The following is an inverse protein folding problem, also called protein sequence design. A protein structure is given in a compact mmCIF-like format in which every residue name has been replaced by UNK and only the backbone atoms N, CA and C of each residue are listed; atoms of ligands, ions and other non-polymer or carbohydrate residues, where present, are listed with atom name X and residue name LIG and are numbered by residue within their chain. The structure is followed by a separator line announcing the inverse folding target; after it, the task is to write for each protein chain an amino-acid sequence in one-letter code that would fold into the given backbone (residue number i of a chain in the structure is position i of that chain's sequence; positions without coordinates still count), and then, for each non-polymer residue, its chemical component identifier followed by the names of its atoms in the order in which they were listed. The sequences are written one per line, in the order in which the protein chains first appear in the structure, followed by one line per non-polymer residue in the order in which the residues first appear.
data_IF_678179470134
#
_entry.id   IF_678179470134
#
_cell.length_a   1.000
_cell.length_b   1.000
_cell.length_c   1.000
_cell.angle_alpha   90.00
_cell.angle_beta   90.00
_cell.angle_gamma   90.00
#
_symmetry.space_group_name_H-M   'P 1'
#
loop_
_entity.id
_entity.type
_entity.pdbx_description
1 polymer ?
#
# COMPACT_ATOMS: atom_id res chain seq x y z
N UNK A 1 -5.26 -34.34 -33.19
CA UNK A 1 -6.22 -33.85 -32.05
C UNK A 1 -4.95 -33.61 -30.56
N UNK A 2 -4.31 -34.14 -30.53
CA UNK A 2 -3.68 -33.61 -29.27
C UNK A 2 -2.84 -32.21 -28.86
N UNK A 3 -2.65 -31.84 -30.45
CA UNK A 3 -1.71 -30.64 -30.85
C UNK A 3 -2.92 -29.68 -30.57
N UNK A 4 -3.77 -29.52 -30.83
CA UNK A 4 -4.52 -28.54 -30.75
C UNK A 4 -5.04 -28.25 -29.57
N UNK A 5 -5.25 -29.44 -28.33
CA UNK A 5 -5.24 -28.97 -26.99
C UNK A 5 -4.16 -28.79 -25.92
N UNK A 6 -3.18 -28.89 -26.69
CA UNK A 6 -1.44 -28.76 -26.22
C UNK A 6 -1.84 -26.76 -26.65
N UNK A 7 -2.22 -26.65 -27.51
CA UNK A 7 -2.58 -25.01 -28.15
C UNK A 7 -3.60 -24.35 -27.26
N UNK A 8 -4.43 -24.81 -26.94
CA UNK A 8 -5.38 -24.30 -26.36
C UNK A 8 -5.02 -24.23 -24.89
N UNK A 9 -4.26 -25.01 -23.99
CA UNK A 9 -3.64 -24.86 -22.53
C UNK A 9 -2.81 -23.59 -22.61
N UNK A 10 -1.90 -23.35 -23.53
CA UNK A 10 -1.05 -22.36 -23.61
C UNK A 10 -1.86 -20.97 -23.69
N UNK A 11 -2.72 -20.64 -24.34
CA UNK A 11 -3.74 -19.73 -24.35
C UNK A 11 -4.36 -19.84 -23.03
N UNK A 12 -4.23 -20.53 -21.73
CA UNK A 12 -5.08 -20.49 -20.74
C UNK A 12 -4.03 -19.97 -19.25
N UNK A 13 -2.33 -19.31 -19.64
CA UNK A 13 -1.84 -18.73 -18.90
C UNK A 13 -1.87 -17.58 -19.71
N UNK A 14 -3.06 -16.58 -19.64
CA UNK A 14 -3.20 -15.68 -19.44
C UNK A 14 -2.65 -14.83 -18.40
N UNK A 15 -2.05 -14.60 -18.58
CA UNK A 15 -1.62 -13.19 -17.66
C UNK A 15 -2.66 -12.38 -17.43
N UNK A 16 -3.63 -12.73 -16.15
CA UNK A 16 -4.35 -11.14 -15.54
C UNK A 16 -3.29 -10.08 -15.44
N UNK A 17 -3.32 -9.51 -16.43
CA UNK A 17 -2.92 -8.00 -16.26
C UNK A 17 -4.27 -7.55 -16.55
N UNK A 18 -5.18 -7.64 -15.90
CA UNK A 18 -6.24 -6.66 -15.89
C UNK A 18 -5.34 -4.90 -15.14
N UNK A 19 -5.28 -4.50 -16.54
CA UNK A 19 -4.90 -2.78 -16.52
C UNK A 19 -6.25 -2.40 -15.86
N UNK A 20 -6.15 -2.28 -14.31
CA UNK A 20 -7.33 -1.45 -13.46
C UNK A 20 -6.53 0.08 -13.96
N UNK A 21 -7.16 0.76 -14.96
CA UNK A 21 -6.83 1.67 -15.07
C UNK A 21 -7.06 3.00 -14.18
N UNK A 22 -6.68 2.92 -13.31
CA UNK A 22 -7.24 3.79 -12.24
C UNK A 22 -6.08 5.16 -11.73
N UNK A 23 -6.08 6.00 -11.66
CA UNK A 23 -5.59 7.54 -11.91
C UNK A 23 -5.06 7.63 -9.94
N UNK A 24 -3.61 7.61 -10.48
CA UNK A 24 -2.55 7.83 -9.06
C UNK A 24 -2.69 9.33 -8.74
N UNK A 25 -3.23 9.53 -7.56
CA UNK A 25 -3.47 11.36 -7.19
C UNK A 25 -2.85 10.90 -6.04
N UNK A 26 -1.54 11.98 -5.93
CA UNK A 26 -0.69 11.94 -4.03
C UNK A 26 -0.79 13.22 -3.89
N UNK A 27 -1.15 13.73 -2.07
CA UNK A 27 -1.13 14.74 -2.05
C UNK A 27 -0.34 14.67 -0.36
N UNK A 28 -0.40 15.60 -0.05
CA UNK A 28 0.44 15.97 1.27
C UNK A 28 -0.68 15.83 2.87
N UNK A 29 -1.02 15.36 3.86
CA UNK A 29 -1.45 15.31 4.87
C UNK A 29 -2.00 17.21 4.70
N UNK A 30 -3.15 17.55 5.18
CA UNK A 30 -3.70 18.84 5.28
C UNK A 30 -3.72 19.62 3.91
N UNK A 31 -3.46 19.16 2.96
CA UNK A 31 -3.91 19.77 1.57
C UNK A 31 -5.83 19.32 1.04
N UNK A 32 -6.33 20.30 0.66
CA UNK A 32 -7.52 20.14 -0.22
C UNK A 32 -7.75 19.26 -1.38
N UNK A 33 -8.38 18.67 -2.08
CA UNK A 33 -8.62 17.65 -2.64
C UNK A 33 -10.02 17.69 -3.36
N UNK A 34 -9.82 17.76 -4.92
CA UNK A 34 -10.72 17.85 -5.88
C UNK A 34 -10.67 16.55 -6.53
N UNK A 35 -11.83 16.00 -6.82
CA UNK A 35 -12.37 15.03 -7.77
C UNK A 35 -13.19 15.42 -8.65
N UNK A 36 -13.48 15.07 -10.00
CA UNK A 36 -14.30 14.97 -10.63
C UNK A 36 -14.84 13.96 -11.18
N UNK A 37 -16.36 14.03 -11.84
CA UNK A 37 -16.54 13.18 -12.22
C UNK A 37 -17.58 13.74 -13.49
N UNK A 38 -17.56 13.43 -14.62
CA UNK A 38 -18.52 14.26 -15.46
C UNK A 38 -20.12 13.77 -15.91
N UNK A 39 -20.97 14.79 -16.17
CA UNK A 39 -22.59 14.33 -15.95
C UNK A 39 -22.98 14.44 -17.47
N UNK A 40 -22.94 13.42 -18.31
CA UNK A 40 -23.04 13.67 -19.07
C UNK A 40 -24.98 14.41 -19.33
N UNK A 41 -25.29 14.83 -20.43
CA UNK A 41 -26.78 15.26 -20.52
C UNK A 41 -26.76 14.22 -21.68
N UNK A 42 -27.16 12.87 -21.45
CA UNK A 42 -27.93 12.52 -22.16
C UNK A 42 -29.25 12.44 -22.49
N UNK A 43 -29.67 12.66 -23.73
CA UNK A 43 -31.30 12.79 -24.49
C UNK A 43 -31.98 11.93 -24.00
N UNK A 44 -31.41 10.76 -23.54
CA UNK A 44 -32.25 9.35 -22.93
C UNK A 44 -32.74 9.13 -21.66
N UNK A 45 -32.02 7.90 -21.37
CA UNK A 45 -32.31 7.49 -19.75
C UNK A 45 -31.36 8.25 -18.79
N UNK A 46 -32.54 8.75 -17.93
CA UNK A 46 -31.85 9.41 -16.51
C UNK A 46 -31.25 9.27 -15.77
N UNK A 47 -30.02 9.04 -15.70
CA UNK A 47 -29.00 8.15 -14.60
C UNK A 47 -28.54 9.13 -13.52
N UNK A 48 -28.44 8.34 -12.51
CA UNK A 48 -27.48 9.48 -11.68
C UNK A 48 -26.27 8.70 -10.94
N UNK A 49 -25.56 9.72 -11.00
CA UNK A 49 -23.77 9.57 -10.24
C UNK A 49 -23.60 9.15 -8.64
N UNK A 50 -22.70 8.61 -8.18
CA UNK A 50 -22.49 8.35 -7.00
C UNK A 50 -21.20 8.49 -6.50
N UNK A 51 -20.60 8.90 -5.41
CA UNK A 51 -18.99 8.47 -5.25
C UNK A 51 -19.21 7.72 -4.25
N UNK A 52 -18.36 6.75 -4.00
CA UNK A 52 -17.92 5.64 -3.51
C UNK A 52 -16.27 5.43 -3.07
N UNK A 53 -16.29 5.40 -2.15
CA UNK A 53 -14.74 5.07 -1.58
C UNK A 53 -14.76 3.81 -0.61
N UNK A 54 -13.63 3.30 -1.14
CA UNK A 54 -13.12 2.29 -0.53
C UNK A 54 -11.56 2.44 0.08
N UNK A 55 -11.41 2.18 1.58
CA UNK A 55 -10.50 2.84 2.31
C UNK A 55 -10.28 1.64 3.13
N UNK A 56 -8.90 0.62 2.79
CA UNK A 56 -8.48 -0.63 3.62
C UNK A 56 -8.93 -0.66 5.01
N UNK A 57 -9.39 -1.52 5.82
CA UNK A 57 -10.06 -2.22 6.65
C UNK A 57 -11.22 -1.69 7.31
N UNK A 58 -11.74 -1.09 5.83
CA UNK A 58 -13.32 -0.09 6.51
C UNK A 58 -14.13 -0.89 4.91
N UNK A 59 -15.51 -0.65 5.79
CA UNK A 59 -16.74 -1.30 4.48
C UNK A 59 -16.47 -0.12 3.06
N UNK A 60 -16.99 -0.38 2.11
CA UNK A 60 -17.28 0.99 1.11
C UNK A 60 -18.41 1.66 1.64
N UNK A 61 -17.84 3.48 1.31
CA UNK A 61 -18.77 3.82 1.66
C UNK A 61 -19.46 4.94 0.67
N UNK A 62 -20.53 5.33 0.72
CA UNK A 62 -21.52 5.83 0.31
C UNK A 62 -21.18 7.45 0.49
N UNK A 63 -20.48 8.50 -0.95
CA UNK A 63 -20.32 9.68 0.18
C UNK A 63 -21.09 10.85 -0.26
N UNK A 64 -21.75 10.56 -1.99
CA UNK A 64 -23.14 11.06 -2.13
C UNK A 64 -23.71 10.68 -3.51
N UNK A 65 -24.81 11.36 -3.64
CA UNK A 65 -25.24 10.77 -4.92
C UNK A 65 -25.96 12.40 -5.61
N UNK A 66 -26.29 12.10 -7.08
CA UNK A 66 -26.69 13.28 -7.94
C UNK A 66 -28.12 13.10 -8.34
N UNK A 67 -28.95 13.89 -7.96
CA UNK A 67 -30.13 13.95 -9.10
C UNK A 67 -30.23 13.57 -10.72
N UNK A 68 -30.95 13.65 -11.11
CA UNK A 68 -30.77 13.57 -12.83
C UNK A 68 -30.70 15.07 -13.41
N UNK A 69 -31.70 15.30 -12.98
CA UNK A 69 -31.81 17.08 -13.50
C UNK A 69 -30.81 17.95 -12.75
N UNK A 70 -30.10 19.29 -13.33
CA UNK A 70 -29.68 19.78 -12.78
C UNK A 70 -29.86 20.67 -11.35
N UNK A 71 -29.09 20.55 -10.69
CA UNK A 71 -29.50 20.85 -9.05
C UNK A 71 -28.56 20.96 -8.44
N UNK A 72 -28.42 22.21 -7.67
CA UNK A 72 -26.91 22.95 -6.96
C UNK A 72 -27.23 22.46 -6.00
N UNK A 73 -27.31 20.35 -5.56
CA UNK A 73 -27.78 20.42 -4.46
C UNK A 73 -26.17 19.74 -3.61
N UNK A 74 -26.25 20.00 -2.50
CA UNK A 74 -24.82 20.06 -1.82
C UNK A 74 -25.02 19.11 -0.10
N UNK A 75 -24.34 17.91 -0.26
CA UNK A 75 -23.93 16.51 0.58
C UNK A 75 -22.53 17.04 1.47
N UNK A 76 -22.52 17.81 2.82
CA UNK A 76 -22.18 18.29 3.80
C UNK A 76 -21.96 17.48 4.83
N UNK A 77 -20.75 16.63 5.04
CA UNK A 77 -19.74 16.08 6.28
C UNK A 77 -18.75 17.23 6.35
N UNK A 78 -18.23 17.27 7.82
CA UNK A 78 -17.37 17.76 7.93
C UNK A 78 -16.08 17.93 7.25
N UNK A 79 -15.62 16.88 6.96
CA UNK A 79 -14.45 16.56 6.38
C UNK A 79 -14.49 16.24 4.29
N UNK A 80 -15.35 15.82 4.15
CA UNK A 80 -16.02 15.61 2.80
C UNK A 80 -17.38 16.44 2.46
N UNK A 81 -17.09 17.26 1.33
CA UNK A 81 -18.24 17.58 0.92
C UNK A 81 -18.47 16.93 -0.82
N UNK A 82 -19.52 16.50 -1.31
CA UNK A 82 -20.25 16.58 -2.91
C UNK A 82 -20.97 17.59 -2.97
N UNK A 83 -21.10 18.12 -4.08
CA UNK A 83 -21.44 19.15 -5.23
C UNK A 83 -22.23 18.24 -6.10
N UNK A 84 -23.45 18.51 -6.70
CA UNK A 84 -24.06 18.67 -7.79
C UNK A 84 -23.55 19.87 -8.89
N UNK A 85 -22.90 20.41 -9.67
CA UNK A 85 -22.67 21.50 -10.94
C UNK A 85 -23.15 20.66 -12.15
N UNK A 86 -23.61 22.29 -12.65
CA UNK A 86 -23.89 21.70 -14.40
C UNK A 86 -22.64 21.33 -15.14
N UNK A 87 -22.98 20.01 -15.28
CA UNK A 87 -21.99 18.79 -16.17
C UNK A 87 -21.12 18.61 -15.40
N UNK A 88 -21.05 18.55 -14.49
CA UNK A 88 -20.28 18.02 -13.20
C UNK A 88 -20.32 17.23 -11.62
N UNK A 89 -19.84 16.45 -11.11
CA UNK A 89 -20.04 15.97 -10.21
C UNK A 89 -19.21 15.70 -9.09
N UNK A 90 -18.80 17.17 -8.46
CA UNK A 90 -17.79 17.31 -7.52
C UNK A 90 -16.89 16.48 -5.82
N UNK A 91 -16.55 15.79 -5.56
CA UNK A 91 -15.99 15.62 -4.39
C UNK A 91 -15.22 16.36 -3.94
N UNK A 92 -15.12 16.98 -2.88
CA UNK A 92 -13.86 17.88 -1.93
C UNK A 92 -13.53 16.66 -0.82
N UNK A 93 -12.15 17.24 -0.32
CA UNK A 93 -11.69 16.38 0.86
C UNK A 93 -10.96 17.12 1.34
N UNK A 94 -11.59 17.89 2.39
CA UNK A 94 -10.89 19.00 2.80
C UNK A 94 -9.70 18.72 4.25
N UNK A 95 -8.70 19.35 3.72
CA UNK A 95 -8.00 18.59 5.57
C UNK A 95 -6.97 17.61 5.56
N UNK A 96 -7.04 16.79 4.01
CA UNK A 96 -6.79 15.73 3.97
C UNK A 96 -6.08 14.50 5.20
N UNK A 97 -6.65 13.83 5.61
CA UNK A 97 -6.14 12.68 6.81
C UNK A 97 -5.09 11.88 5.71
N UNK A 98 -4.09 11.13 6.53
CA UNK A 98 -3.49 9.30 6.39
C UNK A 98 -4.53 8.59 6.65
N UNK A 99 -5.87 8.66 7.00
CA UNK A 99 -6.89 7.47 6.95
C UNK A 99 -8.05 7.84 5.38
N UNK A 100 -7.57 8.82 4.69
CA UNK A 100 -8.07 9.13 3.17
C UNK A 100 -7.56 8.35 2.27
N UNK A 101 -6.20 7.59 2.64
CA UNK A 101 -6.00 6.91 1.66
C UNK A 101 -7.07 6.15 0.78
N UNK A 102 -7.10 5.82 -0.26
CA UNK A 102 -8.16 5.07 -0.78
C UNK A 102 -8.57 4.76 -2.18
N UNK A 103 -9.35 4.33 -2.86
CA UNK A 103 -10.10 3.91 -4.02
C UNK A 103 -11.24 4.60 -4.51
N UNK A 104 -11.78 5.98 -4.98
CA UNK A 104 -12.60 6.62 -5.47
C UNK A 104 -13.30 6.33 -6.19
N UNK A 105 -14.42 6.04 -5.99
CA UNK A 105 -14.81 5.59 -7.36
C UNK A 105 -16.25 6.74 -7.39
N UNK A 106 -16.33 7.32 -9.07
CA UNK A 106 -17.75 7.75 -9.64
C UNK A 106 -18.60 6.46 -10.48
N UNK A 107 -19.53 6.31 -10.13
CA UNK A 107 -20.73 4.76 -10.44
C UNK A 107 -21.43 5.91 -11.04
N UNK A 108 -21.85 5.55 -12.24
CA UNK A 108 -23.10 5.41 -12.73
C UNK A 108 -24.02 4.77 -12.38
N UNK A 109 -25.54 5.09 -12.23
CA UNK A 109 -26.51 4.17 -12.11
C UNK A 109 -27.46 4.46 -13.40
N UNK A 110 -27.77 3.37 -14.11
CA UNK A 110 -28.77 3.51 -15.09
C UNK A 110 -29.80 2.42 -14.76
N UNK A 111 -30.95 2.77 -14.22
CA UNK A 111 -32.06 1.25 -13.94
C UNK A 111 -30.98 0.18 -13.24
N UNK A 112 -31.16 -0.85 -14.09
CA UNK A 112 -29.79 -2.15 -13.76
C UNK A 112 -28.43 -2.15 -13.70
N UNK A 113 -27.82 -0.72 -14.68
CA UNK A 113 -26.75 -0.95 -15.15
C UNK A 113 -26.10 -0.43 -14.21
N UNK A 114 -25.11 -0.70 -13.73
CA UNK A 114 -23.71 -0.03 -13.31
C UNK A 114 -22.28 0.05 -14.08
N UNK A 115 -22.34 1.34 -14.24
CA UNK A 115 -20.73 1.86 -14.82
C UNK A 115 -19.82 2.48 -14.16
N UNK A 116 -18.46 2.05 -14.00
CA UNK A 116 -17.60 2.48 -13.25
C UNK A 116 -17.05 3.79 -14.06
N UNK A 117 -17.44 5.21 -14.29
CA UNK A 117 -16.65 6.17 -15.21
C UNK A 117 -15.33 6.58 -14.71
N UNK A 118 -15.25 6.33 -13.05
CA UNK A 118 -14.04 7.46 -13.23
C UNK A 118 -13.38 6.23 -11.78
N UNK A 119 -12.20 6.16 -11.63
CA UNK A 119 -11.75 5.56 -10.30
C UNK A 119 -10.23 5.98 -9.94
N UNK A 120 -10.20 6.80 -8.69
CA UNK A 120 -9.25 7.53 -8.78
C UNK A 120 -8.39 6.58 -7.32
N UNK A 121 -7.09 6.49 -7.18
CA UNK A 121 -6.37 6.24 -6.13
C UNK A 121 -5.92 7.48 -5.28
N UNK A 122 -6.55 7.72 -4.41
CA UNK A 122 -5.83 9.05 -3.83
C UNK A 122 -4.60 8.33 -2.51
N UNK A 123 -3.32 8.46 -2.85
CA UNK A 123 -2.46 8.39 -1.67
C UNK A 123 -2.19 9.57 -1.10
N UNK A 124 -2.44 9.97 0.26
CA UNK A 124 -1.96 11.00 1.26
C UNK A 124 -0.39 10.65 2.27
N UNK A 125 0.22 11.41 1.56
CA UNK A 125 1.72 11.41 2.25
C UNK A 125 1.73 11.86 3.79
N UNK A 126 1.77 11.30 4.53
CA UNK A 126 2.21 12.43 6.09
C UNK A 126 3.46 13.04 5.55
N UNK A 127 3.75 14.03 6.82
CA UNK A 127 5.11 14.89 6.82
C UNK A 127 6.69 13.52 6.38
N UNK A 128 8.26 13.93 6.12
CA UNK A 128 8.66 13.77 5.52
C UNK A 128 9.32 12.74 6.83
N UNK A 129 9.23 11.59 6.81
CA UNK A 129 10.02 10.71 7.48
C UNK A 129 11.28 11.07 8.21
N UNK A 130 11.25 11.16 9.29
CA UNK A 130 12.43 11.51 9.98
C UNK A 130 13.79 10.07 10.23
N UNK A 131 13.84 9.32 9.07
CA UNK A 131 14.59 8.37 9.00
C UNK A 131 15.54 8.27 8.21
N UNK A 132 16.35 8.41 8.44
CA UNK A 132 17.62 8.70 8.06
C UNK A 132 18.42 7.30 7.02
N UNK A 133 18.42 6.44 7.70
CA UNK A 133 18.74 5.08 7.19
C UNK A 133 17.55 3.56 7.84
N UNK A 134 17.76 2.84 6.87
CA UNK A 134 17.42 1.43 7.07
C UNK A 134 18.60 0.82 6.77
N UNK A 135 19.35 -0.21 7.34
CA UNK A 135 20.19 -0.88 7.39
C UNK A 135 20.06 -2.00 7.54
N UNK A 136 20.21 -3.23 6.71
CA UNK A 136 19.97 -4.60 6.76
C UNK A 136 21.42 -5.12 7.06
N UNK A 137 21.59 -6.06 7.73
CA UNK A 137 22.96 -7.24 8.23
C UNK A 137 22.94 -7.92 7.18
N UNK A 138 23.83 -9.11 6.74
CA UNK A 138 23.94 -10.27 6.29
C UNK A 138 24.03 -11.03 7.69
N UNK A 139 23.98 -12.36 7.50
CA UNK A 139 24.37 -13.28 8.49
C UNK A 139 26.27 -13.93 7.95
N UNK A 140 26.68 -13.39 8.89
CA UNK A 140 28.62 -13.86 8.73
C UNK A 140 28.95 -15.54 8.06
N UNK A 141 28.31 -15.65 8.40
CA UNK A 141 28.17 -17.68 7.92
C UNK A 141 27.49 -18.43 7.03
N UNK A 142 28.26 -19.15 6.46
CA UNK A 142 26.98 -20.22 5.49
C UNK A 142 26.10 -20.78 6.11
N UNK A 143 24.71 -20.80 5.68
CA UNK A 143 23.71 -21.78 6.46
C UNK A 143 23.82 -22.83 5.77
N UNK A 144 23.36 -23.61 7.09
CA UNK A 144 23.12 -25.03 6.90
C UNK A 144 21.06 -25.33 7.39
N UNK A 145 20.51 -26.43 6.71
CA UNK A 145 19.25 -26.57 7.08
C UNK A 145 19.34 -27.21 8.64
N UNK A 146 18.19 -26.42 9.21
CA UNK A 146 18.28 -26.67 10.95
C UNK A 146 19.00 -25.44 11.87
N UNK A 147 20.28 -24.97 10.78
CA UNK A 147 20.80 -23.49 11.89
C UNK A 147 19.22 -22.95 12.08
N UNK A 148 19.31 -21.69 13.10
CA UNK A 148 18.21 -20.82 13.36
C UNK A 148 19.57 -19.30 13.73
N UNK A 149 19.24 -18.99 11.79
CA UNK A 149 19.43 -17.68 11.63
C UNK A 149 18.76 -16.49 12.20
N UNK A 150 19.51 -15.44 12.39
CA UNK A 150 18.69 -14.08 12.98
C UNK A 150 19.31 -12.99 11.89
N UNK A 151 18.02 -12.49 11.81
CA UNK A 151 18.46 -11.27 10.57
C UNK A 151 18.35 -10.41 11.46
N UNK A 152 19.00 -8.72 10.64
CA UNK A 152 18.75 -7.84 11.61
C UNK A 152 18.67 -6.56 10.87
N UNK A 153 17.96 -5.81 11.24
CA UNK A 153 17.38 -4.34 10.43
C UNK A 153 18.04 -3.25 11.43
N UNK A 154 18.37 -2.23 11.56
CA UNK A 154 18.95 -0.88 11.88
C UNK A 154 17.76 0.28 11.55
N UNK A 155 17.30 0.86 12.22
CA UNK A 155 16.41 1.85 12.26
C UNK A 155 17.21 2.82 12.51
N UNK A 156 17.59 3.84 11.25
CA UNK A 156 18.41 5.27 12.01
C UNK A 156 17.37 6.51 11.86
N UNK A 157 17.00 7.05 12.82
CA UNK A 157 16.37 8.12 12.80
C UNK A 157 16.79 9.72 13.60
N UNK A 158 16.53 10.95 13.62
CA UNK A 158 16.73 11.46 13.48
C UNK A 158 16.31 12.26 15.04
N UNK A 159 16.58 12.55 16.19
CA UNK A 159 16.13 12.41 17.48
C UNK A 159 15.64 13.99 17.58
N UNK A 160 15.55 14.95 16.89
CA UNK A 160 15.07 16.38 17.36
C UNK A 160 13.78 16.73 16.52
N UNK A 161 13.87 16.31 15.78
CA UNK A 161 13.23 16.50 14.68
C UNK A 161 11.69 15.58 14.57
N UNK A 162 10.75 14.68 15.10
CA UNK A 162 9.74 13.78 15.19
C UNK A 162 8.73 14.72 14.72
N UNK A 163 8.33 14.80 12.99
CA UNK A 163 7.49 14.95 12.42
C UNK A 163 6.46 14.18 12.30
N UNK A 164 6.25 13.09 12.28
CA UNK A 164 5.02 12.34 12.05
C UNK A 164 4.69 11.54 13.66
N UNK A 165 3.37 11.70 13.60
CA UNK A 165 3.36 11.32 14.75
C UNK A 165 2.74 9.67 15.04
N UNK A 166 3.66 9.01 15.35
CA UNK A 166 3.34 7.71 15.78
C UNK A 166 4.98 6.31 15.79
N UNK A 167 4.91 5.69 16.35
CA UNK A 167 6.89 4.95 15.76
C UNK A 167 6.51 4.12 14.75
N UNK A 168 7.31 3.84 14.07
CA UNK A 168 7.59 2.94 12.87
C UNK A 168 6.85 1.86 13.13
N UNK A 169 6.88 1.08 12.24
CA UNK A 169 6.49 -0.35 12.13
C UNK A 169 7.39 -0.71 11.30
N UNK A 170 7.97 -2.28 11.75
CA UNK A 170 8.97 -2.90 10.56
C UNK A 170 8.50 -4.31 10.26
N UNK A 171 8.18 -4.64 9.09
CA UNK A 171 7.92 -5.63 8.50
C UNK A 171 9.16 -6.38 7.74
N UNK A 172 9.08 -8.15 7.83
CA UNK A 172 10.29 -9.11 6.76
C UNK A 172 9.45 -9.18 5.93
N UNK A 173 10.14 -9.32 4.49
CA UNK A 173 9.64 -10.11 3.04
C UNK A 173 10.64 -10.94 3.20
N UNK A 174 10.21 -12.05 2.41
CA UNK A 174 10.95 -12.76 1.63
C UNK A 174 10.32 -12.68 0.13
N UNK A 175 11.32 -12.41 -1.23
CA UNK A 175 11.34 -12.70 -2.36
C UNK A 175 11.96 -13.98 -2.47
N UNK A 176 11.33 -15.11 -2.64
CA UNK A 176 11.11 -16.60 -3.42
C UNK A 176 12.70 -16.53 -4.35
N UNK A 177 13.26 -17.17 -4.85
CA UNK A 177 14.14 -17.45 -5.66
C UNK A 177 13.56 -17.52 -7.15
N UNK A 178 12.27 -17.88 -7.27
CA UNK A 178 11.07 -17.44 -8.55
C UNK A 178 11.05 -16.07 -8.56
N UNK A 179 10.69 -14.97 -7.54
CA UNK A 179 10.60 -13.47 -7.94
C UNK A 179 9.11 -13.42 -7.45
N UNK A 180 8.18 -14.64 -7.73
CA UNK A 180 6.59 -14.39 -8.41
C UNK A 180 5.36 -13.57 -7.61
N UNK A 181 6.10 -13.34 -6.24
CA UNK A 181 5.37 -12.64 -4.82
C UNK A 181 6.40 -12.06 -3.98
N UNK A 182 6.69 -11.35 -3.09
CA UNK A 182 7.38 -11.44 -2.23
C UNK A 182 6.52 -11.58 -0.93
N UNK A 183 6.78 -12.72 0.06
CA UNK A 183 5.79 -13.08 1.28
C UNK A 183 6.11 -12.26 2.67
N UNK A 184 4.88 -11.61 3.58
CA UNK A 184 5.32 -11.39 4.64
C UNK A 184 5.67 -12.66 5.45
N UNK A 185 6.87 -12.31 6.09
CA UNK A 185 7.33 -13.66 6.92
C UNK A 185 6.78 -12.97 8.64
N UNK A 186 7.08 -11.62 8.66
CA UNK A 186 6.81 -11.74 10.10
C UNK A 186 6.55 -9.32 10.51
N UNK A 187 5.71 -9.29 11.38
CA UNK A 187 5.51 -7.66 11.69
C UNK A 187 5.58 -7.80 12.86
N UNK A 188 7.09 -6.94 13.52
CA UNK A 188 7.30 -6.50 14.20
C UNK A 188 6.45 -5.22 14.66
N UNK A 189 5.32 -5.37 15.45
CA UNK A 189 4.96 -4.07 16.25
C UNK A 189 5.47 -2.89 16.36
N UNK A 190 4.86 -1.90 16.77
CA UNK A 190 5.12 -0.62 17.19
C UNK A 190 5.65 -0.62 18.79
N UNK A 191 7.23 -0.86 18.97
CA UNK A 191 7.83 -1.12 19.92
C UNK A 191 9.17 0.06 20.17
N UNK A 192 8.27 1.06 20.91
CA UNK A 192 9.32 1.95 21.51
C UNK A 192 10.80 1.43 22.30
N UNK A 193 10.76 -0.11 22.87
CA UNK A 193 11.10 -0.69 23.44
C UNK A 193 12.49 -1.13 23.10
N UNK A 194 12.81 -1.04 21.77
CA UNK A 194 13.95 -1.52 21.25
C UNK A 194 14.65 -0.71 20.64
N UNK A 195 14.69 0.73 20.84
CA UNK A 195 14.97 1.63 20.49
C UNK A 195 16.22 2.67 21.99
N UNK A 196 17.44 1.88 21.66
CA UNK A 196 18.43 2.63 22.34
C UNK A 196 18.33 4.41 22.42
N UNK A 197 18.22 4.93 23.23
CA UNK A 197 18.13 6.77 23.53
C UNK A 197 19.39 7.00 23.45
N UNK A 198 20.38 7.37 22.59
CA UNK A 198 21.72 8.21 23.03
C UNK A 198 21.49 9.15 23.98
N UNK A 199 22.19 9.29 25.25
CA UNK A 199 22.26 10.30 26.18
C UNK A 199 22.31 11.35 25.68
N UNK A 200 23.20 11.95 24.33
CA UNK A 200 23.79 12.66 23.52
C UNK A 200 22.78 13.44 22.76
N UNK A 201 22.35 14.80 23.07
CA UNK A 201 21.61 15.62 21.97
C UNK A 201 22.53 15.87 20.93
N UNK A 202 21.97 15.62 19.46
CA UNK A 202 22.14 15.72 18.35
C UNK A 202 22.67 14.19 17.71
N UNK A 203 22.61 13.24 18.80
CA UNK A 203 22.73 11.84 17.72
C UNK A 203 21.65 11.18 17.47
N UNK A 204 22.21 10.49 15.82
CA UNK A 204 20.57 9.77 15.96
C UNK A 204 20.14 8.67 16.77
N UNK A 205 19.13 8.13 16.59
CA UNK A 205 18.07 7.28 17.08
C UNK A 205 18.53 5.88 16.35
N UNK A 206 19.06 4.81 17.20
CA UNK A 206 19.45 3.78 16.51
C UNK A 206 18.10 2.89 17.03
N UNK A 207 17.36 1.89 16.44
CA UNK A 207 16.18 1.22 16.90
C UNK A 207 16.95 -0.26 16.03
N UNK A 208 17.30 -1.14 16.18
CA UNK A 208 17.16 -2.74 16.12
C UNK A 208 16.42 -3.88 16.21
N UNK A 209 16.00 -4.12 15.13
CA UNK A 209 14.76 -5.15 14.79
C UNK A 209 15.23 -6.41 14.24
N UNK A 210 15.22 -7.26 15.17
CA UNK A 210 16.07 -8.61 14.82
C UNK A 210 14.58 -9.45 14.68
N UNK A 211 15.15 -10.47 13.77
CA UNK A 211 14.11 -11.53 13.40
C UNK A 211 14.90 -13.32 13.18
N UNK A 212 14.35 -14.55 14.30
CA UNK A 212 14.80 -15.68 14.35
C UNK A 212 14.17 -16.44 13.75
N UNK A 213 15.22 -17.20 12.83
CA UNK A 213 14.19 -18.55 12.44
C UNK A 213 14.71 -19.36 12.10
N UNK A 214 14.47 -20.97 12.47
CA UNK A 214 15.37 -22.06 12.10
C UNK A 214 15.16 -22.21 10.96
N UNK A 215 16.57 -22.50 10.08
CA UNK A 215 15.86 -22.54 8.02
C UNK A 215 15.32 -23.72 7.78
N UNK A 216 15.25 -23.86 6.61
CA UNK A 216 15.25 -25.35 5.94
C UNK A 216 15.33 -25.05 4.76
N UNK A 217 15.77 -25.99 3.63
CA UNK A 217 16.33 -25.73 2.32
C UNK A 217 15.44 -24.78 1.60
N UNK A 218 13.91 -24.72 1.71
CA UNK A 218 12.87 -23.97 1.28
C UNK A 218 12.81 -22.62 1.44
N UNK A 219 13.59 -21.96 2.75
CA UNK A 219 13.92 -20.52 3.27
C UNK A 219 14.95 -20.17 2.53
N UNK A 220 15.45 -20.33 1.93
CA UNK A 220 16.39 -20.00 0.79
C UNK A 220 16.06 -18.83 -0.34
N UNK A 221 16.85 -17.26 -0.55
CA UNK A 221 16.00 -16.27 -1.15
C UNK A 221 16.61 -14.68 -0.26
N UNK A 222 15.94 -14.36 -0.93
CA UNK A 222 16.20 -12.83 -0.38
C UNK A 222 15.18 -12.07 0.59
N UNK A 223 15.76 -11.66 1.40
CA UNK A 223 15.03 -11.19 2.53
C UNK A 223 15.25 -9.51 2.96
N UNK A 224 13.92 -8.97 2.63
CA UNK A 224 13.96 -7.69 3.23
C UNK A 224 13.35 -7.29 4.15
N UNK A 225 13.88 -6.01 5.21
CA UNK A 225 13.02 -5.16 6.07
C UNK A 225 12.23 -4.28 5.31
N UNK A 226 11.46 -3.91 5.66
CA UNK A 226 10.22 -2.76 5.19
C UNK A 226 10.05 -1.86 6.27
N UNK A 227 10.20 -0.56 6.44
CA UNK A 227 9.67 0.57 7.30
C UNK A 227 8.82 1.65 7.07
N UNK A 228 7.63 1.00 7.74
CA UNK A 228 6.23 1.61 7.37
C UNK A 228 6.12 3.01 8.60
N UNK A 229 6.00 4.09 7.94
CA UNK A 229 6.08 5.64 9.11
C UNK A 229 5.66 6.63 7.65
N UNK A 230 4.59 7.33 8.59
CA UNK A 230 4.25 8.75 7.85
C UNK A 230 3.12 8.71 6.40
N UNK A 231 2.53 7.02 6.14
CA UNK A 231 2.06 6.99 5.23
C UNK A 231 2.94 6.44 3.42
N UNK A 232 4.21 6.16 4.32
CA UNK A 232 5.32 5.80 3.08
C UNK A 232 5.65 3.57 4.12
N UNK A 233 7.00 3.78 2.80
CA UNK A 233 7.47 2.33 3.07
C UNK A 233 8.64 2.33 2.69
N UNK A 234 9.55 2.62 3.78
CA UNK A 234 11.03 2.43 3.36
C UNK A 234 11.63 0.98 3.09
N UNK A 235 12.57 0.43 1.82
CA UNK A 235 12.84 -0.92 2.07
C UNK A 235 14.61 -0.82 3.01
N UNK A 236 14.93 -1.45 3.17
CA UNK A 236 16.43 -2.11 3.56
C UNK A 236 16.66 -2.39 2.23
N UNK A 237 18.26 -2.96 1.88
CA UNK A 237 19.03 -2.89 1.13
C UNK A 237 18.91 -4.62 0.97
N UNK A 238 18.03 -5.34 1.69
CA UNK A 238 17.75 -6.80 1.52
C UNK A 238 19.27 -7.65 2.10
N UNK A 239 19.21 -8.92 2.48
CA UNK A 239 19.79 -9.99 2.97
C UNK A 239 19.26 -11.11 2.38
N UNK A 240 20.25 -11.46 0.88
CA UNK A 240 20.33 -12.90 0.58
C UNK A 240 20.82 -13.80 1.25
N UNK A 241 20.07 -14.95 1.53
CA UNK A 241 20.08 -15.67 2.20
C UNK A 241 20.32 -17.51 1.44
N UNK A 242 21.76 -17.75 1.53
CA UNK A 242 22.11 -18.99 0.90
C UNK A 242 22.32 -20.48 1.52
N UNK A 243 21.63 -21.41 1.31
CA UNK A 243 21.44 -22.62 1.93
C UNK A 243 21.84 -23.52 1.58
N UNK A 244 23.04 -23.91 2.00
CA UNK A 244 23.66 -25.45 1.81
C UNK A 244 23.31 -26.37 1.47
N UNK A 245 22.98 -27.14 0.40
CA UNK A 245 21.85 -28.04 -0.19
C UNK A 245 22.30 -29.63 0.72
N UNK A 246 21.75 -30.07 1.60
CA UNK A 246 21.96 -31.39 1.77
C UNK A 246 21.85 -32.34 0.73
N UNK A 247 23.21 -32.49 -0.04
CA UNK A 247 22.94 -33.95 -0.86
C UNK A 247 23.53 -35.23 -0.27
N UNK A 248 21.78 -35.55 0.11
CA UNK A 248 21.68 -37.26 0.16
C UNK A 248 22.00 -37.70 -1.00
N UNK A 249 23.28 -38.24 -1.61
CA UNK A 249 23.66 -39.57 -2.27
C UNK A 249 22.85 -40.92 -1.66
N UNK A 250 21.54 -40.91 -2.51
CA UNK A 250 21.08 -42.14 -2.45
C UNK A 250 21.88 -43.42 -3.09
#
# INVERSE_FOLDING_TARGET
MLTVFYLLLILTVGRCSDDLNFDIKTVGVGDDVNLTCTRQKSSGLKATLFWVRLVSGKFPELLGGTFVFDYEGVNKTPHITTKQEPGTFLLQIHETKLSDTGLYYCIKINRLEMTFLNATFLRIKGPEPDITAVIQVPPSDPVRPGDSVTLQCSVLSDSENKTCPGEHSVYWFRAGSDESQPSLIYAHGNSGDECERSPQTHSPQKCVYSFSKKVSSSDAGTYYCAVATCGEILFGNGTKLEIEGNCRTF
#
